data_IF_876077042953
#
_entry.id   IF_876077042953
#
_cell.length_a   1.000
_cell.length_b   1.000
_cell.length_c   1.000
_cell.angle_alpha   90.00
_cell.angle_beta   90.00
_cell.angle_gamma   90.00
#
_symmetry.space_group_name_H-M   'P 1'
#
loop_
_entity.id
_entity.type
_entity.pdbx_description
1 polymer ?
#
# COMPACT_ATOMS: atom_id res chain seq x y z
N UNK A 1 1.54 2.33 24.00
CA UNK A 1 2.07 3.38 23.92
C UNK A 1 2.30 3.06 22.22
N UNK A 2 1.48 3.71 21.20
CA UNK A 2 1.32 4.22 20.03
C UNK A 2 2.35 5.33 19.43
N UNK A 3 3.50 5.30 19.32
CA UNK A 3 4.11 6.24 18.70
C UNK A 3 3.46 6.87 17.15
N UNK A 4 3.01 7.82 17.77
CA UNK A 4 2.23 8.83 15.86
C UNK A 4 3.61 9.67 15.85
N UNK A 5 4.07 8.98 15.08
CA UNK A 5 4.96 9.89 14.23
C UNK A 5 3.96 10.03 13.10
N UNK A 6 3.55 11.88 12.82
CA UNK A 6 2.14 11.91 12.88
C UNK A 6 1.05 11.74 11.40
N UNK A 7 1.51 10.89 10.65
CA UNK A 7 0.93 11.30 9.44
C UNK A 7 0.01 10.08 8.28
N UNK A 8 0.87 8.77 8.92
CA UNK A 8 0.75 7.31 8.54
C UNK A 8 -0.10 6.68 9.14
N UNK A 9 -0.59 5.04 8.62
CA UNK A 9 -1.27 4.44 9.37
C UNK A 9 -0.65 2.74 9.05
N UNK A 10 -0.75 2.24 10.12
CA UNK A 10 0.30 0.43 9.51
C UNK A 10 -1.27 -0.42 9.39
N UNK A 11 -1.38 -1.12 8.43
CA UNK A 11 -1.92 -2.07 8.20
C UNK A 11 -1.69 -3.41 7.95
N UNK A 12 -2.19 -4.51 8.52
CA UNK A 12 -1.92 -6.09 8.64
C UNK A 12 -2.76 -6.58 7.47
N UNK A 13 -2.70 -7.16 6.60
CA UNK A 13 -3.59 -7.84 5.71
C UNK A 13 -2.68 -9.29 5.87
N UNK A 14 -3.87 -10.28 6.28
CA UNK A 14 -3.59 -11.61 6.23
C UNK A 14 -4.19 -12.36 5.20
N UNK A 15 -3.33 -13.04 4.22
CA UNK A 15 -3.59 -13.38 2.63
C UNK A 15 -3.38 -14.53 2.68
N UNK A 16 -3.68 -15.25 1.68
CA UNK A 16 -3.01 -16.77 1.23
C UNK A 16 -2.14 -16.84 0.51
N UNK A 17 -1.16 -18.02 0.92
CA UNK A 17 0.05 -18.00 0.13
C UNK A 17 -0.03 -18.01 -1.38
N UNK A 18 -0.84 -18.19 -2.45
CA UNK A 18 -1.19 -17.66 -3.74
C UNK A 18 -1.52 -16.95 -4.44
N UNK A 19 -2.29 -15.38 -3.56
CA UNK A 19 -2.71 -15.09 -4.11
C UNK A 19 -2.20 -13.41 -3.53
N UNK A 20 -2.63 -12.29 -4.72
CA UNK A 20 -2.33 -10.85 -4.30
C UNK A 20 -3.50 -10.43 -3.41
N UNK A 21 -2.86 -9.41 -2.35
CA UNK A 21 -4.04 -8.74 -1.77
C UNK A 21 -5.20 -8.14 -2.18
N UNK A 22 -5.46 -8.21 -3.56
CA UNK A 22 -6.44 -7.27 -4.58
C UNK A 22 -6.26 -5.93 -4.13
N UNK A 23 -5.27 -5.56 -4.20
CA UNK A 23 -5.50 -3.52 -4.35
C UNK A 23 -5.20 -3.46 -5.89
N UNK A 24 -5.98 -2.87 -6.20
CA UNK A 24 -5.06 -2.12 -7.89
C UNK A 24 -4.87 -0.45 -7.47
N UNK A 25 -3.55 -0.45 -7.69
CA UNK A 25 -2.57 0.92 -7.28
C UNK A 25 -2.81 1.93 -8.83
N UNK A 26 -2.80 3.18 -9.07
CA UNK A 26 -2.22 3.97 -9.82
C UNK A 26 -0.49 4.30 -9.33
N UNK A 27 0.13 4.97 -10.15
CA UNK A 27 1.09 5.85 -9.40
C UNK A 27 1.12 7.31 -10.64
N UNK A 28 1.87 7.71 -9.22
CA UNK A 28 2.42 9.03 -9.63
C UNK A 28 3.64 9.48 -9.86
N UNK A 29 3.81 10.10 -10.85
CA UNK A 29 5.88 10.36 -11.24
C UNK A 29 5.79 11.51 -10.83
N UNK A 30 6.89 12.37 -9.86
CA UNK A 30 6.95 13.40 -10.15
C UNK A 30 8.35 13.47 -10.46
N UNK A 31 8.38 14.50 -11.49
CA UNK A 31 9.79 14.94 -12.47
C UNK A 31 10.57 16.30 -11.91
N UNK A 32 10.33 16.90 -10.79
CA UNK A 32 10.77 18.45 -10.36
C UNK A 32 11.99 18.57 -10.04
N UNK A 33 12.55 17.28 -8.94
CA UNK A 33 13.79 17.38 -9.14
C UNK A 33 14.89 15.68 -8.55
N UNK A 34 13.89 14.68 -8.24
CA UNK A 34 14.01 13.27 -7.95
C UNK A 34 12.69 13.28 -8.15
N UNK A 35 13.26 11.68 -9.28
CA UNK A 35 12.13 10.77 -9.68
C UNK A 35 11.94 9.74 -8.48
N UNK A 36 10.69 10.48 -8.17
CA UNK A 36 10.04 9.53 -6.88
C UNK A 36 8.55 9.28 -8.04
N UNK A 37 8.03 8.29 -6.91
CA UNK A 37 6.73 7.29 -7.01
C UNK A 37 6.00 7.26 -5.82
N UNK A 38 4.74 7.94 -6.41
CA UNK A 38 3.40 7.94 -5.14
C UNK A 38 2.50 7.03 -5.36
N UNK A 39 2.29 5.56 -4.60
CA UNK A 39 1.34 5.22 -4.58
C UNK A 39 -0.03 4.96 -4.02
N UNK A 40 -1.11 5.17 -5.16
CA UNK A 40 -2.20 5.25 -4.68
C UNK A 40 -3.37 4.12 -5.03
N UNK A 41 -4.30 3.87 -3.71
CA UNK A 41 -5.41 2.92 -4.20
C UNK A 41 -6.22 3.25 -4.94
N UNK A 42 -6.44 3.05 -6.24
CA UNK A 42 -7.49 3.10 -7.50
C UNK A 42 -9.13 2.50 -6.90
N UNK A 43 -8.79 1.38 -6.13
CA UNK A 43 -9.81 0.57 -6.20
C UNK A 43 -9.29 -0.81 -4.91
N UNK A 44 -10.43 -1.60 -4.44
CA UNK A 44 -10.27 -2.60 -4.07
C UNK A 44 -10.73 -3.77 -4.95
N UNK A 45 -10.05 -5.10 -4.84
CA UNK A 45 -10.80 -6.48 -5.77
C UNK A 45 -12.22 -7.03 -4.23
N UNK A 46 -13.51 -6.84 -5.02
CA UNK A 46 -14.28 -7.00 -3.69
C UNK A 46 -14.27 -8.57 -3.78
N UNK A 47 -14.33 -8.66 -2.57
CA UNK A 47 -14.11 -10.29 -1.97
C UNK A 47 -12.66 -10.55 -1.90
N UNK A 48 -11.51 -9.96 -1.93
CA UNK A 48 -10.14 -9.71 -1.52
C UNK A 48 -9.68 -9.76 -0.08
N UNK A 49 -8.38 -10.05 0.14
CA UNK A 49 -8.01 -9.51 1.47
C UNK A 49 -7.69 -8.43 1.79
N UNK A 50 -7.84 -7.31 1.39
CA UNK A 50 -7.70 -5.95 1.25
C UNK A 50 -9.05 -5.26 1.44
N UNK A 51 -10.13 -5.92 0.58
CA UNK A 51 -11.46 -5.39 0.98
C UNK A 51 -12.48 -5.73 1.96
N UNK A 52 -11.57 -7.24 2.57
CA UNK A 52 -11.93 -8.04 3.62
C UNK A 52 -11.44 -7.24 5.31
N UNK A 53 -10.12 -6.37 4.89
CA UNK A 53 -9.51 -5.87 6.16
C UNK A 53 -10.72 -4.95 6.47
N UNK A 54 -10.89 -4.18 5.30
CA UNK A 54 -12.01 -2.55 6.08
C UNK A 54 -11.11 -1.37 6.36
N UNK A 55 -9.99 -1.85 6.62
CA UNK A 55 -9.00 -0.61 6.61
C UNK A 55 -8.18 0.07 5.65
N UNK A 56 -8.68 -0.05 4.39
CA UNK A 56 -7.81 0.76 3.60
C UNK A 56 -9.17 0.98 2.61
N UNK A 57 -9.09 2.07 2.25
CA UNK A 57 -10.16 2.74 0.45
C UNK A 57 -9.26 3.46 -0.46
N UNK A 58 -10.12 3.56 -1.20
CA UNK A 58 -9.79 4.05 -2.89
C UNK A 58 -9.19 5.61 -2.19
N UNK A 59 -8.50 6.34 -2.64
CA UNK A 59 -7.51 7.43 -2.23
C UNK A 59 -6.25 7.28 -1.15
N UNK A 60 -6.03 6.20 -0.72
CA UNK A 60 -5.36 6.02 0.13
C UNK A 60 -4.15 6.09 -0.36
N UNK A 61 -2.77 6.49 0.16
CA UNK A 61 -1.51 6.68 -0.39
C UNK A 61 -0.78 5.45 0.50
N UNK A 62 -0.35 4.65 -0.32
CA UNK A 62 0.93 3.31 0.08
C UNK A 62 2.38 4.31 0.09
N UNK A 63 3.04 4.19 0.86
CA UNK A 63 4.18 5.03 1.30
C UNK A 63 5.04 3.54 1.68
N UNK A 64 4.87 2.31 1.77
CA UNK A 64 6.02 1.12 2.11
C UNK A 64 4.81 0.09 2.54
N UNK A 65 5.65 -0.86 2.20
CA UNK A 65 5.28 -2.18 1.85
C UNK A 65 6.45 -3.33 3.00
N UNK A 66 5.89 -4.09 3.83
CA UNK A 66 6.64 -4.83 4.80
C UNK A 66 8.12 -4.03 5.26
N UNK A 67 7.92 -2.80 5.29
CA UNK A 67 9.01 -1.63 6.28
C UNK A 67 9.74 -1.18 4.37
N UNK A 68 9.48 -1.62 3.29
CA UNK A 68 10.06 -1.47 2.02
C UNK A 68 9.62 0.04 1.74
N UNK A 69 9.94 1.43 1.92
CA UNK A 69 9.51 2.49 1.02
C UNK A 69 9.47 2.33 -0.36
N UNK A 70 8.15 3.22 -0.76
CA UNK A 70 8.08 3.16 -2.46
C UNK A 70 8.55 4.16 -2.98
N UNK A 71 9.36 4.80 -2.53
CA UNK A 71 9.71 6.63 -2.76
C UNK A 71 10.42 6.08 -4.27
N UNK A 72 11.17 5.46 -4.01
CA UNK A 72 12.52 4.88 -5.09
C UNK A 72 11.94 3.67 -6.24
N UNK A 73 10.63 2.94 -5.79
CA UNK A 73 10.49 1.93 -6.19
C UNK A 73 9.38 2.03 -7.57
N UNK A 74 10.31 1.27 -8.58
CA UNK A 74 9.46 1.22 -9.64
C UNK A 74 8.08 0.62 -9.61
N UNK A 75 7.67 0.82 -10.24
CA UNK A 75 6.09 0.10 -10.23
C UNK A 75 5.96 -1.69 -10.25
N UNK A 76 7.04 -1.97 -11.24
CA UNK A 76 7.03 -3.80 -11.05
C UNK A 76 7.53 -3.66 -9.90
N UNK A 77 8.11 -3.11 -9.37
CA UNK A 77 8.80 -4.06 -8.17
C UNK A 77 7.80 -3.92 -6.88
N UNK A 78 7.06 -3.05 -7.02
CA UNK A 78 6.01 -3.05 -5.87
C UNK A 78 5.03 -3.95 -6.37
N UNK A 79 4.54 -4.09 -7.32
CA UNK A 79 3.67 -5.90 -7.76
C UNK A 79 4.39 -6.78 -7.22
N UNK A 80 5.50 -6.93 -6.76
CA UNK A 80 6.07 -8.37 -6.88
C UNK A 80 6.42 -8.21 -5.13
N UNK A 81 6.19 -6.87 -4.36
CA UNK A 81 6.13 -6.76 -2.79
C UNK A 81 5.06 -7.01 -2.85
N UNK A 82 3.83 -6.83 -3.17
CA UNK A 82 2.31 -7.05 -2.98
C UNK A 82 1.88 -8.54 -3.09
N UNK A 83 2.75 -9.42 -4.34
CA UNK A 83 2.61 -10.86 -4.18
C UNK A 83 3.29 -11.70 -3.82
N UNK A 84 4.20 -11.57 -2.72
CA UNK A 84 4.77 -12.42 -1.88
C UNK A 84 4.13 -13.59 -1.13
N UNK A 85 4.97 -14.26 -1.08
CA UNK A 85 4.68 -15.41 -0.94
C UNK A 85 4.66 -15.60 1.03
N UNK A 86 4.29 -14.62 1.51
CA UNK A 86 4.14 -14.00 2.98
C UNK A 86 2.62 -14.16 3.34
N UNK A 87 1.92 -14.79 4.28
CA UNK A 87 0.72 -15.12 4.83
C UNK A 87 0.41 -13.69 5.64
N UNK A 88 1.02 -13.05 5.64
CA UNK A 88 0.29 -11.64 6.41
C UNK A 88 1.54 -10.52 5.54
N UNK A 89 0.98 -9.50 5.22
CA UNK A 89 1.42 -8.06 4.37
C UNK A 89 1.19 -7.22 5.72
N UNK A 90 2.18 -6.04 5.51
CA UNK A 90 2.24 -4.98 6.44
C UNK A 90 2.35 -3.92 5.56
N UNK A 91 1.43 -2.85 5.26
CA UNK A 91 0.84 -1.84 4.78
C UNK A 91 1.58 -0.55 5.33
N UNK A 92 2.10 0.62 4.90
CA UNK A 92 2.43 1.41 5.52
C UNK A 92 1.37 2.76 4.74
N UNK A 93 0.45 3.11 4.86
CA UNK A 93 -0.37 3.92 4.13
C UNK A 93 -0.81 5.44 4.81
N UNK A 94 -1.10 6.41 4.02
CA UNK A 94 -1.09 7.96 4.77
C UNK A 94 -2.52 7.88 4.34
N UNK A 95 -3.97 7.87 4.82
CA UNK A 95 -5.51 8.06 4.57
C UNK A 95 -5.76 9.52 4.00
N UNK A 96 -6.28 9.46 2.93
CA UNK A 96 -6.62 10.22 2.02
C UNK A 96 -7.29 11.37 2.61
N UNK A 97 -8.58 10.36 3.99
CA UNK A 97 -9.60 11.34 4.65
C UNK A 97 -9.17 11.86 5.80
N UNK A 98 -8.48 12.79 5.92
CA UNK A 98 -8.10 13.04 7.32
C UNK A 98 -8.74 14.51 7.12
N UNK A 99 -10.01 14.26 7.17
CA UNK A 99 -11.67 15.39 7.32
C UNK A 99 -12.07 15.55 9.29
#
# INVERSE_FOLDING_TARGET
MTYRNNDYLCVKIEKDFSLDIGIELICEIDHTEKTTYAFFIDHLIPASAADRCGALFPGDQIIAINGCKLDLIPFSDVNRLLQTSLPTIYLEIIPANQI
#
